data_IF_917186980115
#
_entry.id   IF_917186980115
#
_cell.length_a   1.000
_cell.length_b   1.000
_cell.length_c   1.000
_cell.angle_alpha   90.00
_cell.angle_beta   90.00
_cell.angle_gamma   90.00
#
_symmetry.space_group_name_H-M   'P 1'
#
loop_
_entity.id
_entity.type
_entity.pdbx_description
1 polymer ?
#
# COMPACT_ATOMS: atom_id res chain seq x y z
N UNK A 1 -0.53 4.12 17.60
CA UNK A 1 -0.04 5.53 16.50
C UNK A 1 1.45 4.95 15.72
N UNK A 2 1.41 4.40 13.91
CA UNK A 2 2.05 4.19 13.01
C UNK A 2 3.78 5.14 12.86
N UNK A 3 4.55 4.07 12.51
CA UNK A 3 5.44 4.88 12.48
C UNK A 3 5.55 5.79 10.98
N UNK A 4 5.74 7.28 10.75
CA UNK A 4 5.33 7.78 9.82
C UNK A 4 6.81 8.64 9.12
N UNK A 5 6.98 8.70 7.45
CA UNK A 5 8.36 9.32 7.10
C UNK A 5 7.28 9.87 6.74
N UNK A 6 7.38 11.51 6.44
CA UNK A 6 7.26 12.49 6.01
C UNK A 6 7.99 12.99 4.93
N UNK A 7 7.51 14.34 4.26
CA UNK A 7 8.39 14.77 3.15
C UNK A 7 7.57 16.40 2.69
N UNK A 8 8.30 17.38 2.93
CA UNK A 8 7.82 18.24 2.51
C UNK A 8 7.46 19.28 4.00
N UNK A 9 6.58 20.23 3.92
CA UNK A 9 6.78 21.14 5.09
C UNK A 9 5.17 20.64 4.90
N UNK A 10 4.39 21.27 6.42
CA UNK A 10 2.95 20.93 6.78
C UNK A 10 2.72 22.26 6.21
N UNK A 11 0.93 22.38 5.27
CA UNK A 11 0.17 23.02 4.69
C UNK A 11 -0.37 21.99 3.67
N UNK A 12 -2.07 23.05 4.03
CA UNK A 12 -3.25 22.20 3.18
C UNK A 12 -3.31 20.78 3.63
N UNK A 13 -3.97 20.06 2.87
CA UNK A 13 -4.18 18.84 2.99
C UNK A 13 -3.23 17.71 2.58
N UNK A 14 -2.94 17.20 3.25
CA UNK A 14 -1.53 15.94 3.69
C UNK A 14 -2.13 14.98 2.40
N UNK A 15 -1.09 14.37 1.99
CA UNK A 15 -1.08 13.63 0.84
C UNK A 15 -0.52 12.25 1.76
N UNK A 16 -1.44 11.13 2.00
CA UNK A 16 -1.20 10.26 2.46
C UNK A 16 -0.71 9.13 1.77
N UNK A 17 0.05 8.50 1.60
CA UNK A 17 0.75 7.39 0.12
C UNK A 17 1.25 6.15 1.25
N UNK A 18 -0.33 4.98 1.13
CA UNK A 18 -0.13 3.50 2.00
C UNK A 18 0.64 2.46 1.03
N UNK A 19 1.45 1.68 1.60
CA UNK A 19 2.12 0.58 0.79
C UNK A 19 1.50 -0.63 0.90
N UNK A 20 1.58 -1.38 -0.36
CA UNK A 20 1.11 -2.67 -0.22
C UNK A 20 1.57 -4.05 0.41
N UNK A 21 1.50 -5.36 0.59
CA UNK A 21 1.84 -6.21 1.58
C UNK A 21 3.58 -6.34 1.07
N UNK A 22 4.11 -6.67 2.48
CA UNK A 22 5.45 -6.85 2.79
C UNK A 22 6.17 -5.26 2.39
N UNK A 23 5.57 -4.51 2.03
CA UNK A 23 5.89 -3.13 1.77
C UNK A 23 6.68 -2.33 2.95
N UNK A 24 6.91 -1.16 3.10
CA UNK A 24 6.88 -0.14 3.93
C UNK A 24 6.80 1.47 3.39
N UNK A 25 6.77 2.54 4.23
CA UNK A 25 6.87 3.59 3.84
C UNK A 25 8.00 4.11 2.93
N UNK A 26 9.11 3.25 3.30
CA UNK A 26 10.46 3.75 2.31
C UNK A 26 10.38 3.27 0.85
N UNK A 27 8.98 2.53 0.27
CA UNK A 27 9.54 1.93 -0.78
C UNK A 27 9.11 3.29 -1.79
N UNK A 28 8.30 4.23 -0.96
CA UNK A 28 7.73 5.74 -1.51
C UNK A 28 8.49 6.35 -1.54
N UNK A 29 9.48 6.56 -0.49
CA UNK A 29 10.65 7.36 -0.44
C UNK A 29 10.74 8.55 -2.09
N UNK A 30 11.49 8.15 -3.04
CA UNK A 30 11.20 8.81 -4.48
C UNK A 30 10.11 9.08 -4.81
N UNK A 31 9.18 8.90 -5.03
CA UNK A 31 7.55 9.18 -4.85
C UNK A 31 7.12 10.72 -4.30
N UNK A 32 7.40 10.09 -2.76
CA UNK A 32 7.14 10.98 -1.45
C UNK A 32 8.06 12.48 -1.56
N UNK A 33 9.72 12.46 -1.69
CA UNK A 33 10.02 13.52 -1.71
C UNK A 33 9.40 14.01 -3.56
N UNK A 34 9.03 13.63 -4.05
CA UNK A 34 8.99 14.26 -5.53
C UNK A 34 7.88 15.01 -5.32
N UNK A 35 6.87 14.76 -4.98
CA UNK A 35 5.49 14.92 -4.59
C UNK A 35 5.41 15.92 -3.60
N UNK A 36 6.86 16.18 -3.03
CA UNK A 36 6.76 17.21 -1.64
C UNK A 36 6.78 18.73 -1.90
N UNK A 37 7.00 18.68 -3.31
CA UNK A 37 7.15 20.21 -3.74
C UNK A 37 6.05 20.84 -3.43
N UNK A 38 5.04 20.17 -3.52
CA UNK A 38 3.50 20.29 -3.44
C UNK A 38 2.59 20.15 -2.23
N UNK A 39 2.90 19.04 -1.85
CA UNK A 39 1.97 18.54 -0.65
C UNK A 39 3.00 18.10 0.29
N UNK A 40 2.64 18.28 1.87
CA UNK A 40 2.80 17.31 2.88
C UNK A 40 2.32 15.76 2.53
N UNK A 41 3.94 15.08 2.04
CA UNK A 41 3.60 13.75 1.89
C UNK A 41 3.70 12.66 3.37
N UNK A 42 2.68 12.04 3.44
CA UNK A 42 3.10 11.20 4.85
C UNK A 42 2.78 9.57 4.15
N UNK A 43 4.17 9.01 4.30
CA UNK A 43 4.09 7.51 3.53
C UNK A 43 4.32 6.65 5.41
N UNK A 44 3.22 6.20 5.67
CA UNK A 44 3.10 5.31 6.98
C UNK A 44 3.68 4.21 6.75
N UNK A 45 4.24 3.10 7.78
CA UNK A 45 4.32 1.99 7.88
C UNK A 45 3.26 1.39 8.24
N UNK A 46 2.38 0.67 7.70
CA UNK A 46 1.28 -0.48 8.41
C UNK A 46 1.58 -1.23 9.89
N UNK A 47 0.68 -1.21 10.23
CA UNK A 47 0.59 -2.13 11.42
C UNK A 47 1.17 -3.55 10.82
N UNK A 48 2.04 -3.96 11.87
CA UNK A 48 2.84 -5.08 11.57
C UNK A 48 3.96 -5.35 10.07
N UNK A 49 3.78 -3.94 9.71
CA UNK A 49 5.15 -3.62 9.33
C UNK A 49 5.59 -2.52 9.37
N UNK A 50 7.48 -2.49 9.13
CA UNK A 50 8.38 -1.88 9.13
C UNK A 50 8.72 -1.31 10.61
N UNK A 51 9.05 -0.23 11.06
CA UNK A 51 8.93 0.54 12.40
C UNK A 51 7.83 0.78 12.81
N UNK A 52 6.35 -0.03 12.43
CA UNK A 52 4.79 0.26 12.94
C UNK A 52 5.11 -0.80 13.71
N UNK A 53 3.65 -0.34 15.09
CA UNK A 53 3.38 -1.09 16.12
C UNK A 53 3.27 -2.50 15.36
N UNK A 54 3.68 -3.98 16.07
CA UNK A 54 3.32 -4.99 15.79
C UNK A 54 2.30 -5.69 16.38
N UNK A 55 1.13 -6.25 15.81
CA UNK A 55 -0.17 -6.40 17.08
C UNK A 55 -0.71 -7.77 16.36
N UNK A 56 -1.97 -8.60 17.03
CA UNK A 56 -2.49 -9.62 16.48
C UNK A 56 -3.26 -9.60 15.78
N UNK A 57 -3.73 -9.10 14.87
CA UNK A 57 -4.92 -8.40 14.16
C UNK A 57 -4.20 -7.70 12.86
N UNK A 58 -4.86 -7.60 11.70
CA UNK A 58 -4.36 -7.47 10.34
C UNK A 58 -5.81 -7.29 9.80
N UNK A 59 -6.91 -7.29 10.23
CA UNK A 59 -7.86 -6.36 9.56
C UNK A 59 -7.86 -5.25 8.67
N UNK A 60 -8.57 -5.20 7.12
CA UNK A 60 -8.67 -3.78 6.79
C UNK A 60 -9.69 -3.11 7.86
N UNK A 61 -10.97 -3.05 8.75
CA UNK A 61 -10.93 -2.09 9.40
C UNK A 61 -9.94 -1.67 10.17
N UNK A 62 -8.95 -2.80 10.45
CA UNK A 62 -7.81 -1.98 11.80
C UNK A 62 -7.12 -1.52 11.28
N UNK A 63 -6.55 -1.77 9.66
CA UNK A 63 -5.83 -0.86 8.64
C UNK A 63 -6.59 0.66 8.67
N UNK A 64 -7.49 0.26 8.07
CA UNK A 64 -8.20 1.82 7.95
C UNK A 64 -8.56 2.73 9.06
N UNK A 65 -8.69 2.18 10.39
CA UNK A 65 -8.88 3.00 11.92
C UNK A 65 -7.35 3.48 12.08
N UNK A 66 -6.51 3.07 11.51
CA UNK A 66 -5.02 3.45 12.17
C UNK A 66 -4.46 4.34 10.90
N UNK A 67 -5.15 4.41 9.58
CA UNK A 67 -5.09 5.43 8.72
C UNK A 67 -5.43 6.92 9.07
N UNK A 68 -7.07 6.62 9.90
CA UNK A 68 -8.32 7.55 10.04
C UNK A 68 -7.32 8.52 11.53
N UNK A 69 -6.63 7.61 12.27
CA UNK A 69 -5.53 7.85 13.56
C UNK A 69 -4.36 9.24 12.89
N UNK A 70 -3.67 8.49 11.77
CA UNK A 70 -2.57 9.26 11.07
C UNK A 70 -3.38 10.12 10.50
N UNK A 71 -4.54 10.37 9.91
CA UNK A 71 -4.91 11.90 9.32
C UNK A 71 -5.38 12.32 10.60
N UNK A 72 -6.13 12.15 11.70
CA UNK A 72 -6.27 12.82 12.60
C UNK A 72 -5.37 13.92 13.17
N UNK A 73 -4.17 13.17 13.20
CA UNK A 73 -3.13 14.09 13.76
C UNK A 73 -2.41 14.75 12.75
N UNK A 74 -2.83 14.90 11.61
CA UNK A 74 -2.33 15.55 10.38
C UNK A 74 -3.21 16.74 9.67
N UNK A 75 -4.54 17.20 10.40
CA UNK A 75 -5.50 18.09 9.87
C UNK A 75 -6.92 17.33 9.93
N UNK A 76 -7.23 15.98 10.02
CA UNK A 76 -8.42 15.53 9.78
C UNK A 76 -9.19 14.85 8.66
N UNK A 77 -8.30 15.20 7.69
CA UNK A 77 -8.85 15.42 6.02
C UNK A 77 -7.77 15.08 5.35
N UNK A 78 -7.54 14.34 4.34
CA UNK A 78 -6.06 14.12 3.15
C UNK A 78 -6.91 13.51 1.78
N UNK A 79 -5.33 13.78 1.46
CA UNK A 79 -5.48 13.09 -0.49
C UNK A 79 -5.43 11.40 0.21
N UNK A 80 -6.03 10.35 -0.10
CA UNK A 80 -5.03 9.28 0.01
C UNK A 80 -4.84 8.33 -1.25
N UNK A 81 -3.58 8.06 -1.33
CA UNK A 81 -3.26 7.08 -2.36
C UNK A 81 -2.62 5.89 -1.58
N UNK A 82 -3.08 4.38 -2.11
CA UNK A 82 -3.02 3.39 -1.72
C UNK A 82 -2.41 2.37 -3.05
N UNK A 83 -1.71 1.66 -2.62
CA UNK A 83 -1.20 0.26 -3.45
C UNK A 83 -1.37 -1.18 -2.84
N UNK A 84 -2.14 -1.81 -3.59
CA UNK A 84 -2.10 -3.34 -3.39
C UNK A 84 -3.17 -3.63 -1.82
N UNK A 85 -2.38 -3.95 -1.01
CA UNK A 85 -3.26 -4.02 0.48
C UNK A 85 -3.67 -2.91 1.10
N UNK A 86 -2.44 -1.49 0.81
CA UNK A 86 -2.52 -0.51 1.10
C UNK A 86 -4.12 0.35 0.53
N UNK A 87 -4.19 -0.01 -0.84
CA UNK A 87 -5.26 0.08 -1.78
C UNK A 87 -6.63 -0.59 -1.06
N UNK A 88 -6.71 -1.26 -0.90
CA UNK A 88 -7.75 -2.31 0.24
C UNK A 88 -8.32 -1.22 1.13
N UNK A 89 -6.78 -1.17 2.41
CA UNK A 89 -6.96 -0.11 3.55
C UNK A 89 -7.40 1.12 3.38
N UNK A 90 -6.89 1.64 2.10
CA UNK A 90 -7.60 3.03 1.73
C UNK A 90 -9.14 3.25 1.32
N UNK A 91 -9.71 1.95 0.26
CA UNK A 91 -10.91 1.50 0.38
C UNK A 91 -11.68 1.68 0.91
N UNK A 92 -11.14 0.77 2.40
CA UNK A 92 -12.08 0.93 3.40
C UNK A 92 -12.79 1.77 4.50
N UNK A 93 -11.05 2.85 4.56
CA UNK A 93 -11.48 3.80 4.83
C UNK A 93 -12.08 5.21 4.62
N UNK A 94 -12.29 5.18 3.20
CA UNK A 94 -13.18 6.07 2.54
C UNK A 94 -14.18 5.56 2.59
N UNK A 95 -14.68 4.24 2.60
CA UNK A 95 -16.03 3.73 2.92
C UNK A 95 -16.36 3.94 4.11
N UNK A 96 -15.66 4.01 5.35
CA UNK A 96 -16.01 4.19 7.08
C UNK A 96 -16.02 5.16 7.47
N UNK A 97 -14.93 6.10 7.03
CA UNK A 97 -14.82 7.59 6.78
C UNK A 97 -14.63 8.18 5.97
N UNK A 98 -15.51 8.32 5.28
CA UNK A 98 -15.22 9.31 4.12
C UNK A 98 -14.91 10.55 4.06
N UNK A 99 -15.25 11.56 5.33
CA UNK A 99 -15.29 12.76 5.96
C UNK A 99 -13.50 12.74 6.03
N UNK A 100 -13.02 11.78 6.37
CA UNK A 100 -11.34 11.99 6.34
C UNK A 100 -10.92 12.25 4.93
N UNK A 101 -11.33 11.67 3.96
CA UNK A 101 -10.48 11.29 2.74
C UNK A 101 -11.24 12.24 1.83
N UNK A 102 -10.33 13.35 1.32
CA UNK A 102 -10.46 14.32 0.67
C UNK A 102 -10.37 13.74 -1.12
N UNK A 103 -9.91 13.52 -1.93
CA UNK A 103 -10.01 11.99 -3.04
C UNK A 103 -9.16 10.62 -2.48
N UNK A 104 -9.24 9.80 -3.37
CA UNK A 104 -8.49 8.51 -3.19
C UNK A 104 -8.16 8.08 -4.74
N UNK A 105 -7.05 7.73 -4.31
CA UNK A 105 -6.47 6.86 -5.87
C UNK A 105 -5.54 5.41 -5.11
N UNK A 106 -6.71 4.42 -6.14
CA UNK A 106 -6.29 2.95 -5.69
C UNK A 106 -5.25 2.49 -6.85
N UNK A 107 -4.02 2.21 -6.70
CA UNK A 107 -3.65 1.70 -7.61
C UNK A 107 -3.43 -0.03 -7.49
N UNK A 108 -3.52 -0.39 -8.62
CA UNK A 108 -3.75 -1.84 -9.10
C UNK A 108 -3.74 -2.99 -7.95
N UNK A 109 -5.28 -2.59 -7.67
CA UNK A 109 -6.27 -3.50 -6.77
C UNK A 109 -7.43 -3.31 -7.05
N UNK A 110 -8.36 -4.14 -6.23
CA UNK A 110 -10.11 -3.89 -6.87
C UNK A 110 -10.64 -4.49 -5.49
N UNK A 111 -11.95 -4.10 -5.10
CA UNK A 111 -12.51 -4.33 -3.90
C UNK A 111 -13.48 -5.88 -3.85
N UNK A 112 -12.43 -7.01 -4.50
CA UNK A 112 -12.48 -8.29 -4.17
C UNK A 112 -12.03 -9.29 -3.68
N UNK A 113 -12.23 -10.26 -3.73
CA UNK A 113 -10.75 -11.69 -3.23
C UNK A 113 -10.30 -11.82 -4.26
N UNK A 114 -9.38 -12.09 -3.72
CA UNK A 114 -7.92 -12.87 -4.46
C UNK A 114 -8.02 -14.22 -4.29
N UNK A 115 -7.55 -15.02 -5.19
CA UNK A 115 -7.31 -16.92 -4.66
C UNK A 115 -5.67 -17.17 -5.00
N UNK A 116 -4.73 -16.30 -5.39
CA UNK A 116 -3.61 -16.42 -5.31
C UNK A 116 -2.79 -15.90 -3.76
N UNK A 117 -2.29 -17.07 -3.02
CA UNK A 117 -1.49 -16.76 -1.72
C UNK A 117 -0.13 -16.15 -2.06
N UNK A 118 -0.26 -15.06 -0.69
CA UNK A 118 0.97 -15.18 -0.89
C UNK A 118 2.18 -15.47 -0.03
N UNK A 119 1.22 -16.78 0.92
CA UNK A 119 1.82 -17.65 2.17
C UNK A 119 3.47 -18.06 1.91
N UNK A 120 3.62 -18.49 0.48
CA UNK A 120 4.54 -19.15 0.11
C UNK A 120 5.71 -17.87 0.47
N UNK A 121 5.47 -16.56 0.14
CA UNK A 121 6.87 -15.79 0.72
C UNK A 121 7.15 -15.60 2.15
N UNK A 122 5.88 -15.88 2.74
CA UNK A 122 6.12 -15.77 4.49
C UNK A 122 7.24 -16.85 4.76
N UNK A 123 6.80 -18.23 4.26
CA UNK A 123 7.51 -19.73 4.38
C UNK A 123 8.81 -18.88 3.95
N UNK A 124 8.88 -18.62 2.63
CA UNK A 124 10.80 -18.21 2.14
C UNK A 124 11.17 -16.87 2.96
N UNK A 125 10.65 -16.16 3.35
CA UNK A 125 11.03 -15.41 4.33
C UNK A 125 11.42 -15.55 5.88
N UNK A 126 10.46 -17.05 6.52
CA UNK A 126 11.25 -17.92 7.82
C UNK A 126 12.17 -19.00 7.49
N UNK A 127 11.96 -19.61 6.47
CA UNK A 127 13.14 -20.20 5.69
C UNK A 127 14.56 -19.84 6.07
N UNK A 128 14.90 -18.21 6.17
CA UNK A 128 16.26 -17.65 6.04
C UNK A 128 16.97 -18.06 7.09
N UNK A 129 17.92 -18.53 7.02
CA UNK A 129 19.03 -18.42 8.82
C UNK A 129 19.67 -16.79 9.20
N UNK A 130 18.89 -16.58 9.61
CA UNK A 130 19.33 -14.81 10.12
C UNK A 130 20.74 -14.86 10.82
N UNK A 131 20.99 -16.09 11.45
CA UNK A 131 22.26 -15.96 12.43
C UNK A 131 23.37 -16.04 11.39
N UNK A 132 23.08 -16.50 9.86
CA UNK A 132 24.28 -16.57 9.15
C UNK A 132 23.63 -15.40 7.86
N UNK A 133 23.32 -14.56 8.44
CA UNK A 133 23.37 -13.05 7.59
C UNK A 133 23.92 -11.95 7.70
N UNK A 134 25.18 -10.95 7.48
CA UNK A 134 26.12 -10.21 7.81
C UNK A 134 25.43 -9.27 7.02
N UNK A 135 24.86 -9.60 5.64
CA UNK A 135 24.71 -8.29 4.40
C UNK A 135 23.68 -8.86 4.34
N UNK A 136 23.01 -7.97 3.38
CA UNK A 136 21.45 -8.25 2.78
C UNK A 136 21.77 -9.39 1.11
N UNK A 137 22.52 -9.38 0.69
CA UNK A 137 22.81 -10.24 -0.34
C UNK A 137 23.10 -11.59 0.17
N UNK A 138 23.44 -11.80 1.51
CA UNK A 138 23.52 -13.12 2.30
C UNK A 138 21.96 -13.39 2.11
N UNK A 139 21.15 -13.46 2.91
CA UNK A 139 19.55 -12.95 2.82
C UNK A 139 19.12 -13.46 1.59
N UNK A 140 19.44 -12.54 0.49
CA UNK A 140 18.95 -13.14 -1.02
C UNK A 140 19.20 -14.36 -1.34
N UNK A 141 20.86 -14.53 -1.42
CA UNK A 141 20.70 -15.86 -1.66
C UNK A 141 19.97 -17.38 -1.40
N UNK A 142 20.09 -17.07 0.28
CA UNK A 142 19.18 -17.75 0.80
C UNK A 142 17.80 -17.75 0.66
N UNK A 143 16.98 -16.76 0.06
CA UNK A 143 15.51 -16.48 -0.04
C UNK A 143 15.40 -17.05 -1.77
N UNK A 144 16.31 -16.83 -2.67
CA UNK A 144 16.69 -17.90 -4.30
C UNK A 144 16.70 -18.58 -4.24
N UNK A 145 16.89 -19.28 -3.38
CA UNK A 145 16.12 -21.15 -3.17
C UNK A 145 14.49 -21.50 -3.38
N UNK A 146 14.12 -20.32 -2.84
CA UNK A 146 12.31 -20.35 -2.54
C UNK A 146 11.31 -19.44 -3.50
N UNK A 147 12.71 -18.20 -4.07
CA UNK A 147 11.45 -17.23 -5.00
C UNK A 147 12.67 -17.27 -5.81
N UNK A 148 12.22 -17.47 -6.58
CA UNK A 148 13.11 -17.52 -8.39
C UNK A 148 12.77 -15.68 -9.03
N UNK A 149 12.14 -14.96 -8.63
CA UNK A 149 12.63 -13.77 -9.08
C UNK A 149 12.98 -12.59 -8.24
N UNK A 150 14.05 -12.75 -8.88
CA UNK A 150 15.55 -11.73 -8.07
C UNK A 150 14.79 -10.43 -7.50
N UNK A 151 13.79 -9.30 -8.33
CA UNK A 151 13.23 -8.48 -7.93
C UNK A 151 12.35 -8.58 -6.77
N UNK A 152 11.40 -9.74 -6.48
CA UNK A 152 11.31 -10.06 -5.25
C UNK A 152 11.81 -10.37 -3.87
N UNK A 153 13.32 -11.03 -4.36
CA UNK A 153 14.21 -11.62 -3.11
C UNK A 153 14.90 -9.66 -2.41
N UNK A 154 14.80 -9.05 -3.66
CA UNK A 154 15.52 -7.53 -3.37
C UNK A 154 14.50 -6.76 -3.19
N UNK A 155 13.41 -6.97 -3.07
CA UNK A 155 12.12 -6.35 -2.02
C UNK A 155 11.85 -6.70 -0.67
N UNK A 156 11.87 -8.29 -0.52
CA UNK A 156 11.60 -8.60 0.71
C UNK A 156 12.60 -8.38 1.31
N UNK A 157 14.08 -8.43 0.97
CA UNK A 157 14.81 -8.35 1.45
C UNK A 157 15.73 -6.71 2.72
N UNK A 158 14.15 -5.40 1.51
CA UNK A 158 14.33 -4.27 2.61
C UNK A 158 13.63 -4.44 3.77
N UNK A 159 12.65 -5.36 4.08
CA UNK A 159 12.22 -5.53 5.18
C UNK A 159 13.11 -6.11 6.62
N UNK A 160 14.29 -6.59 5.96
CA UNK A 160 15.30 -7.20 7.21
C UNK A 160 16.12 -6.10 7.69
N UNK A 161 16.10 -6.18 8.69
CA UNK A 161 16.86 -5.31 10.28
C UNK A 161 18.21 -6.26 9.97
N UNK A 162 19.36 -5.78 9.87
CA UNK A 162 20.93 -6.50 9.83
C UNK A 162 21.13 -6.83 10.90
N UNK A 163 21.28 -5.47 11.61
CA UNK A 163 21.21 -5.24 13.10
C UNK A 163 20.49 -6.35 14.32
N UNK A 164 19.37 -6.21 14.42
CA UNK A 164 18.87 -7.09 15.01
C UNK A 164 18.59 -8.24 14.64
N UNK A 165 18.75 -8.60 13.09
CA UNK A 165 18.86 -9.94 13.01
C UNK A 165 17.29 -10.53 12.92
N UNK A 166 16.41 -9.34 12.74
CA UNK A 166 14.90 -9.70 12.38
C UNK A 166 14.21 -9.18 11.33
N UNK A 167 13.34 -9.56 10.68
CA UNK A 167 12.37 -9.60 9.98
C UNK A 167 11.38 -8.31 9.97
N UNK A 168 11.36 -6.86 9.90
CA UNK A 168 10.29 -5.92 10.41
C UNK A 168 9.13 -6.00 10.16
N UNK A 169 8.87 -7.10 9.27
CA UNK A 169 7.65 -7.60 9.00
C UNK A 169 6.69 -9.07 10.36
N UNK A 170 5.46 -8.57 10.77
CA UNK A 170 4.74 -9.73 11.81
C UNK A 170 4.19 -10.62 11.40
N UNK A 171 5.52 -11.70 10.25
CA UNK A 171 4.95 -12.72 9.42
C UNK A 171 4.22 -13.62 10.07
N UNK A 172 3.81 -13.89 12.04
CA UNK A 172 2.97 -14.73 12.49
C UNK A 172 1.72 -14.10 12.04
N UNK A 173 1.46 -12.99 12.55
CA UNK A 173 0.39 -12.49 12.51
C UNK A 173 0.00 -11.98 10.81
N UNK A 174 0.77 -11.70 9.86
CA UNK A 174 0.40 -11.97 8.52
C UNK A 174 0.57 -13.13 7.94
N UNK A 175 0.39 -14.26 8.26
CA UNK A 175 0.10 -15.90 7.82
C UNK A 175 -1.33 -15.45 8.35
N UNK A 176 -1.14 -15.61 9.69
CA UNK A 176 -2.54 -15.65 9.97
C UNK A 176 -3.42 -15.33 9.78
N UNK A 177 -3.55 -13.68 9.31
CA UNK A 177 -4.30 -13.22 8.54
C UNK A 177 -4.46 -12.79 7.00
N UNK A 178 -3.64 -13.63 6.70
CA UNK A 178 -3.68 -14.36 4.87
C UNK A 178 -4.97 -14.22 3.74
N UNK A 179 -5.91 -14.91 5.00
CA UNK A 179 -7.45 -14.84 3.90
C UNK A 179 -7.83 -13.85 4.10
N UNK A 180 -7.68 -12.55 5.52
CA UNK A 180 -8.50 -11.41 4.81
C UNK A 180 -7.83 -10.36 3.88
N UNK A 181 -6.41 -10.49 4.35
CA UNK A 181 -5.74 -9.75 3.15
C UNK A 181 -5.80 -9.97 1.94
N UNK A 182 -6.09 -10.97 1.82
CA UNK A 182 -6.56 -11.58 0.29
C UNK A 182 -8.39 -11.53 -0.41
N UNK A 183 -8.72 -11.21 0.75
CA UNK A 183 -10.40 -11.33 0.98
C UNK A 183 -10.51 -9.27 0.95
N UNK A 184 -11.79 -9.09 0.18
CA UNK A 184 -12.17 -7.49 0.94
C UNK A 184 -13.09 -7.99 1.73
N UNK A 185 -13.52 -7.10 2.68
CA UNK A 185 -14.40 -7.27 3.73
C UNK A 185 -15.68 -6.54 3.34
N UNK A 186 -17.02 -7.02 3.87
CA UNK A 186 -18.54 -6.16 3.66
C UNK A 186 -18.68 -4.95 4.54
N UNK A 187 -18.36 -3.85 3.33
CA UNK A 187 -18.66 -2.77 3.93
C UNK A 187 -19.96 -1.66 3.15
N UNK A 188 -20.90 -1.46 4.37
CA UNK A 188 -21.94 -1.08 3.82
C UNK A 188 -21.82 0.60 3.06
N UNK A 189 -22.67 1.07 2.49
CA UNK A 189 -22.33 2.26 2.05
C UNK A 189 -21.74 2.39 0.67
N UNK A 190 -21.13 3.92 0.44
CA UNK A 190 -20.80 4.10 -0.89
C UNK A 190 -20.06 5.45 -0.72
N UNK A 191 -18.57 5.63 -0.99
CA UNK A 191 -17.89 6.87 -0.84
C UNK A 191 -18.33 7.65 -2.46
N UNK A 192 -18.81 9.06 -2.07
CA UNK A 192 -19.05 10.35 -2.93
C UNK A 192 -18.51 10.34 -3.38
N UNK A 193 -16.96 10.51 -2.50
CA UNK A 193 -15.65 11.34 -2.94
C UNK A 193 -15.34 10.93 -4.46
N UNK A 194 -14.44 11.90 -5.20
CA UNK A 194 -13.51 11.74 -6.15
C UNK A 194 -12.33 10.54 -5.78
N UNK A 195 -12.54 9.68 -6.82
CA UNK A 195 -11.61 8.33 -6.96
C UNK A 195 -11.21 8.13 -8.12
N UNK A 196 -10.09 7.59 -8.12
CA UNK A 196 -9.44 6.66 -9.34
C UNK A 196 -8.60 5.52 -9.07
N UNK A 197 -9.49 4.46 -9.58
CA UNK A 197 -8.35 3.50 -9.58
C UNK A 197 -7.80 3.16 -11.46
N UNK A 198 -6.20 3.22 -10.58
CA UNK A 198 -5.02 3.91 -11.82
C UNK A 198 -4.40 2.10 -11.97
N UNK A 199 -4.76 1.42 -13.06
CA UNK A 199 -3.91 -0.06 -12.80
C UNK A 199 -2.68 -0.09 -14.31
N UNK A 200 -1.89 -1.29 -13.52
CA UNK A 200 -0.81 -1.93 -14.93
C UNK A 200 -1.43 -2.56 -15.95
N UNK A 201 -0.80 -2.06 -17.35
CA UNK A 201 -1.47 -2.57 -18.22
C UNK A 201 -0.91 -4.11 -18.53
N UNK A 202 -0.03 -4.53 -17.78
CA UNK A 202 0.35 -6.20 -17.77
C UNK A 202 0.20 -6.49 -16.39
N UNK A 203 -0.76 -6.30 -15.64
CA UNK A 203 -0.92 -6.55 -14.47
C UNK A 203 -2.59 -7.46 -14.15
N UNK A 204 -3.06 -8.18 -13.94
CA UNK A 204 -4.16 -8.95 -13.56
C UNK A 204 -5.41 -8.63 -12.57
N UNK A 205 -4.37 -7.39 -12.04
CA UNK A 205 -5.61 -7.27 -10.27
C UNK A 205 -6.68 -6.80 -11.21
N UNK A 206 -6.79 -5.56 -11.62
CA UNK A 206 -7.89 -5.09 -11.90
C UNK A 206 -8.49 -5.19 -13.45
N UNK A 207 -9.43 -6.21 -13.17
CA UNK A 207 -9.99 -6.87 -14.53
C UNK A 207 -11.23 -5.59 -14.82
N UNK A 208 -11.83 -6.17 -16.06
CA UNK A 208 -13.11 -5.30 -16.71
C UNK A 208 -14.34 -5.91 -15.90
N UNK A 209 -13.98 -7.14 -15.48
CA UNK A 209 -15.43 -7.52 -14.40
C UNK A 209 -15.08 -7.24 -13.11
N UNK A 210 -14.04 -6.28 -12.59
CA UNK A 210 -14.37 -6.04 -11.25
C UNK A 210 -14.80 -5.00 -11.47
N UNK A 211 -15.28 -3.87 -12.65
CA UNK A 211 -15.96 -2.38 -12.64
C UNK A 211 -17.28 -2.28 -11.82
N UNK A 212 -18.17 -3.00 -12.12
CA UNK A 212 -19.34 -3.00 -11.39
C UNK A 212 -19.58 -2.94 -9.99
N UNK A 213 -18.47 -3.70 -9.24
CA UNK A 213 -18.29 -4.07 -8.34
C UNK A 213 -17.49 -2.79 -7.48
N UNK A 214 -16.96 -2.11 -8.13
CA UNK A 214 -15.84 -0.66 -8.13
C UNK A 214 -16.85 0.13 -8.12
N UNK A 215 -17.78 0.40 -9.30
CA UNK A 215 -18.70 1.32 -8.95
C UNK A 215 -20.12 1.25 -8.07
N UNK A 216 -20.43 0.26 -7.43
CA UNK A 216 -21.24 0.18 -6.30
C UNK A 216 -20.76 0.96 -5.72
N UNK A 217 -19.60 0.43 -4.68
CA UNK A 217 -19.17 1.03 -4.00
C UNK A 217 -18.26 2.66 -3.69
N UNK A 218 -17.91 3.21 -5.02
CA UNK A 218 -17.22 3.85 -5.58
C UNK A 218 -17.83 4.61 -6.70
N UNK A 219 -19.30 5.47 -6.72
CA UNK A 219 -19.86 5.63 -7.99
C UNK A 219 -19.45 6.84 -8.98
N UNK A 220 -18.54 7.60 -8.48
CA UNK A 220 -17.98 8.30 -8.99
C UNK A 220 -16.61 7.64 -9.73
N UNK A 221 -16.09 6.47 -9.61
CA UNK A 221 -14.67 6.12 -9.75
C UNK A 221 -14.38 6.35 -11.57
N UNK A 222 -13.26 6.66 -11.66
CA UNK A 222 -12.62 7.00 -12.24
C UNK A 222 -11.95 5.60 -12.84
N UNK A 223 -11.02 5.47 -14.06
CA UNK A 223 -10.34 4.33 -14.52
C UNK A 223 -9.37 4.94 -15.12
N UNK A 224 -7.93 4.43 -14.61
CA UNK A 224 -7.08 5.11 -15.68
C UNK A 224 -5.77 3.56 -16.14
N UNK A 225 -5.07 3.41 -17.01
CA UNK A 225 -3.99 2.86 -16.81
C UNK A 225 -2.43 2.94 -17.75
N UNK A 226 -1.72 2.54 -16.63
CA UNK A 226 -0.32 2.26 -16.96
C UNK A 226 0.33 1.25 -17.88
N UNK A 227 0.11 1.90 -19.48
CA UNK A 227 0.04 0.47 -20.14
C UNK A 227 1.65 -0.47 -20.57
N UNK A 228 2.68 -0.32 -19.80
CA UNK A 228 4.21 -0.98 -19.37
C UNK A 228 4.32 -1.12 -18.21
N UNK A 229 3.24 -0.88 -17.33
CA UNK A 229 3.53 -1.72 -15.94
C UNK A 229 2.97 -3.05 -15.56
N UNK A 230 3.29 -3.42 -14.57
CA UNK A 230 2.90 -4.61 -13.69
C UNK A 230 2.30 -4.19 -12.86
N UNK A 231 2.10 -5.16 -11.47
CA UNK A 231 1.48 -4.80 -10.05
C UNK A 231 2.54 -3.61 -9.15
N UNK A 232 3.65 -3.39 -9.81
CA UNK A 232 4.48 -2.72 -9.00
C UNK A 232 4.59 -1.03 -9.69
N UNK A 233 3.17 -0.60 -9.55
CA UNK A 233 3.45 0.41 -11.38
C UNK A 233 4.21 1.44 -10.80
N UNK A 234 4.18 1.67 -9.43
CA UNK A 234 5.18 2.83 -8.42
C UNK A 234 6.75 2.68 -8.46
N UNK A 235 7.18 1.32 -9.37
CA UNK A 235 8.56 0.50 -9.02
C UNK A 235 9.13 0.60 -10.76
N UNK A 236 7.89 0.14 -11.55
CA UNK A 236 8.39 0.00 -13.16
C UNK A 236 7.83 1.24 -13.61
N UNK A 237 7.31 2.14 -13.45
CA UNK A 237 7.47 3.53 -14.23
C UNK A 237 7.20 4.91 -13.35
N UNK A 238 8.26 5.09 -12.42
CA UNK A 238 8.06 5.67 -10.76
C UNK A 238 7.57 7.45 -11.87
N UNK A 239 7.64 7.93 -12.83
CA UNK A 239 7.28 8.91 -13.57
C UNK A 239 5.82 8.97 -14.23
N UNK A 240 5.78 7.97 -14.60
CA UNK A 240 4.46 8.03 -14.79
C UNK A 240 3.42 7.34 -13.86
N UNK A 241 4.06 6.81 -12.57
CA UNK A 241 2.97 7.20 -11.63
C UNK A 241 2.61 8.53 -11.08
N UNK A 242 3.87 9.21 -10.96
CA UNK A 242 3.80 10.31 -10.29
C UNK A 242 3.25 11.47 -11.04
N UNK A 243 2.75 11.41 -12.15
CA UNK A 243 2.20 12.51 -13.68
C UNK A 243 0.62 11.71 -13.05
N UNK A 244 0.41 10.65 -12.81
CA UNK A 244 -0.51 10.36 -12.88
C UNK A 244 -1.49 10.58 -11.18
N UNK A 245 -0.80 10.85 -10.18
CA UNK A 245 -1.18 10.78 -8.81
C UNK A 245 -1.19 13.11 -9.04
N UNK A 246 -0.22 13.35 -9.89
CA UNK A 246 -0.81 14.68 -9.70
C UNK A 246 -1.28 15.34 -10.51
N UNK A 247 -1.62 14.70 -12.14
CA UNK A 247 -3.09 14.79 -12.61
C UNK A 247 -4.31 14.52 -12.11
N UNK A 248 -4.61 14.03 -11.09
CA UNK A 248 -5.35 13.51 -10.62
C UNK A 248 -5.88 13.98 -9.17
N UNK A 249 -4.86 14.75 -8.50
CA UNK A 249 -4.69 15.78 -7.60
C UNK A 249 -5.11 17.01 -8.43
N UNK A 250 -4.32 17.96 -9.26
CA UNK A 250 -4.65 18.59 -9.93
C UNK A 250 -6.35 18.98 -10.38
N UNK A 251 -6.51 17.84 -10.82
CA UNK A 251 -8.36 17.47 -11.15
C UNK A 251 -9.34 17.62 -10.23
N UNK A 252 -8.90 16.97 -8.95
CA UNK A 252 -10.03 17.71 -7.96
C UNK A 252 -10.06 18.88 -7.22
N UNK A 253 -8.92 19.18 -7.25
CA UNK A 253 -8.06 20.52 -6.16
C UNK A 253 -8.86 20.07 -4.56
N UNK A 254 -8.42 20.92 -3.98
CA UNK A 254 -8.15 21.05 -2.57
C UNK A 254 -8.95 21.09 -2.25
N UNK A 255 -10.84 21.03 -2.52
CA UNK A 255 -12.37 20.54 -2.53
C UNK A 255 -12.71 21.00 -1.07
#
# INVERSE_FOLDING_TARGET
MLNILSHGTPGGLPLVIVHGLFGSGRNWGVIGKRLADRWHVLTPDMRNHGDSPRTDSHSYFDLANDLAEVIDAHGGRAHVVGHSMGGKSAMVLALTHPEKVASLLVADIAPVAYSHSQIQFIEAMRAVDLSQVEKRSDAVAQLAKHVPDPTLQSFFTQSLDLKEKRWKLNLDTLAAEMPKILGFPEVEGQYQGSALFLSGGQSDYVLPEHRPRIRELFPRARFAKMPKAGHWLHADDARGFEASVRAFLDHVGDG
#
